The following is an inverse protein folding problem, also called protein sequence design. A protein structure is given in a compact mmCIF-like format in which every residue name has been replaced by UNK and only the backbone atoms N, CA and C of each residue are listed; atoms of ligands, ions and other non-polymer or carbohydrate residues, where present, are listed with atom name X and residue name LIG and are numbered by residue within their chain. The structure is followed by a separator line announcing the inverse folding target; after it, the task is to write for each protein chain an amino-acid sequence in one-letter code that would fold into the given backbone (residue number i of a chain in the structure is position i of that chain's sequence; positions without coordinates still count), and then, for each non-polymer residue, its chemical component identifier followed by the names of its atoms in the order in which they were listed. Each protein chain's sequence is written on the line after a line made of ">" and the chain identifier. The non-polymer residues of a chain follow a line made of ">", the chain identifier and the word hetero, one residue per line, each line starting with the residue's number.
data_IF_941115871944
#
_entry.id   IF_941115871944
#
_cell.length_a   1.000
_cell.length_b   1.000
_cell.length_c   1.000
_cell.angle_alpha   90.00
_cell.angle_beta   90.00
_cell.angle_gamma   90.00
#
_symmetry.space_group_name_H-M   'P 1'
#
loop_
_entity.id
_entity.type
_entity.pdbx_description
1 polymer ?
#
# COMPACT_ATOMS: atom_id res chain seq x y z
N UNK A 1 -28.08 -14.80 66.26
CA UNK A 1 -27.13 -13.55 67.28
C UNK A 1 -27.34 -12.54 65.88
N UNK A 2 -27.98 -11.33 66.24
CA UNK A 2 -27.64 -10.35 65.64
C UNK A 2 -26.43 -9.08 66.03
N UNK A 3 -25.74 -8.61 64.96
CA UNK A 3 -24.94 -7.57 65.56
C UNK A 3 -25.92 -6.32 64.45
N UNK A 4 -25.74 -5.29 65.34
CA UNK A 4 -26.61 -3.87 64.46
C UNK A 4 -27.45 -4.15 63.38
N UNK A 5 -28.53 -4.94 63.93
CA UNK A 5 -29.59 -5.31 63.15
C UNK A 5 -29.69 -6.42 61.77
N UNK A 6 -28.28 -6.90 61.82
CA UNK A 6 -27.64 -7.99 60.83
C UNK A 6 -27.84 -9.02 61.20
N UNK A 7 -28.20 -10.67 60.66
CA UNK A 7 -27.56 -11.67 60.81
C UNK A 7 -26.52 -12.23 60.57
N UNK A 8 -25.83 -12.26 61.91
CA UNK A 8 -24.01 -13.28 61.40
C UNK A 8 -24.97 -14.52 61.28
N UNK A 9 -23.94 -14.50 59.99
CA UNK A 9 -23.87 -16.03 59.16
C UNK A 9 -22.28 -16.90 59.41
N UNK A 10 -22.86 -18.23 60.95
CA UNK A 10 -21.80 -18.66 60.55
C UNK A 10 -21.42 -19.50 59.82
N UNK A 11 -20.00 -20.01 60.00
CA UNK A 11 -19.19 -20.99 58.82
C UNK A 11 -19.22 -21.95 58.62
N UNK A 12 -20.74 -22.04 58.81
CA UNK A 12 -21.18 -23.60 59.18
C UNK A 12 -21.36 -24.18 57.37
N UNK A 13 -21.94 -25.14 56.33
CA UNK A 13 -21.68 -25.72 55.45
C UNK A 13 -21.53 -24.50 54.07
N UNK A 14 -22.39 -24.61 53.17
CA UNK A 14 -22.58 -23.50 52.13
C UNK A 14 -23.48 -22.50 52.29
N UNK A 15 -23.79 -21.91 53.45
CA UNK A 15 -24.62 -20.64 53.55
C UNK A 15 -23.91 -19.57 53.45
N UNK A 16 -22.75 -18.98 53.35
CA UNK A 16 -22.03 -18.09 52.45
C UNK A 16 -21.83 -17.26 51.47
N UNK A 17 -21.48 -19.12 50.46
CA UNK A 17 -21.51 -19.09 49.58
C UNK A 17 -22.82 -19.26 48.51
N UNK A 18 -23.63 -19.74 49.09
CA UNK A 18 -24.90 -19.24 48.30
C UNK A 18 -25.92 -18.01 48.84
N UNK A 19 -25.42 -16.88 49.84
CA UNK A 19 -25.81 -16.21 49.90
C UNK A 19 -25.01 -14.69 48.79
N UNK A 20 -23.97 -15.31 48.43
CA UNK A 20 -22.46 -14.44 47.69
C UNK A 20 -23.53 -15.03 45.76
N UNK A 21 -23.75 -16.35 45.42
CA UNK A 21 -24.39 -16.64 44.46
C UNK A 21 -25.75 -15.37 44.59
N UNK A 22 -26.69 -15.95 45.47
CA UNK A 22 -27.56 -14.85 45.24
C UNK A 22 -27.19 -13.74 45.08
N UNK A 23 -27.00 -12.77 45.72
CA UNK A 23 -26.37 -11.20 45.20
C UNK A 23 -25.51 -11.08 44.75
N UNK A 24 -24.88 -12.04 43.31
CA UNK A 24 -24.13 -11.95 42.83
C UNK A 24 -24.58 -12.38 41.04
N UNK A 25 -25.45 -13.89 41.46
CA UNK A 25 -25.19 -14.36 40.08
C UNK A 25 -26.48 -14.52 39.10
N UNK A 26 -27.49 -14.34 40.35
CA UNK A 26 -28.88 -13.95 39.80
C UNK A 26 -29.42 -12.78 39.04
N UNK A 27 -30.20 -13.16 37.75
CA UNK A 27 -30.26 -12.43 36.78
C UNK A 27 -30.55 -10.62 37.42
N UNK A 28 -31.36 -10.58 38.17
CA UNK A 28 -31.40 -9.71 39.04
C UNK A 28 -30.55 -8.65 39.64
N UNK A 29 -29.36 -9.51 40.47
CA UNK A 29 -28.36 -9.44 41.00
C UNK A 29 -27.69 -8.29 39.69
N UNK A 30 -27.25 -9.22 38.76
CA UNK A 30 -26.97 -8.74 37.27
C UNK A 30 -25.31 -8.84 37.24
N UNK A 31 -24.07 -9.79 38.59
CA UNK A 31 -23.13 -9.54 38.21
C UNK A 31 -22.58 -8.30 39.01
N UNK A 32 -22.71 -7.64 39.40
CA UNK A 32 -22.23 -6.21 40.15
C UNK A 32 -20.86 -6.40 40.47
N UNK A 33 -20.01 -5.32 40.50
CA UNK A 33 -18.99 -5.44 41.29
C UNK A 33 -19.33 -5.34 42.29
N UNK A 34 -17.87 -5.76 42.88
CA UNK A 34 -17.88 -6.28 44.71
C UNK A 34 -18.23 -5.03 45.47
N UNK A 35 -18.63 -3.94 45.05
CA UNK A 35 -18.75 -2.84 46.28
C UNK A 35 -20.24 -2.80 46.35
N UNK A 36 -21.14 -3.04 44.85
CA UNK A 36 -22.67 -3.36 45.20
C UNK A 36 -22.87 -4.73 45.71
N UNK A 37 -22.22 -5.75 45.45
CA UNK A 37 -22.85 -6.63 45.98
C UNK A 37 -22.26 -6.85 47.79
N UNK A 38 -21.04 -5.88 47.71
CA UNK A 38 -21.16 -5.85 49.09
C UNK A 38 -22.31 -5.12 50.14
N UNK A 39 -22.89 -4.44 49.48
CA UNK A 39 -23.51 -3.37 49.64
C UNK A 39 -24.92 -4.02 50.13
N UNK A 40 -25.24 -4.95 49.09
CA UNK A 40 -26.14 -5.96 49.59
C UNK A 40 -26.19 -6.88 50.36
N UNK A 41 -25.20 -7.17 50.54
CA UNK A 41 -24.96 -8.46 51.76
C UNK A 41 -25.10 -7.60 52.83
N UNK A 42 -24.65 -6.74 52.98
CA UNK A 42 -24.12 -5.41 54.12
C UNK A 42 -26.08 -5.38 54.61
N UNK A 43 -26.99 -4.89 53.72
CA UNK A 43 -28.47 -4.97 54.63
C UNK A 43 -29.09 -6.00 55.22
N UNK A 44 -28.58 -6.89 55.21
CA UNK A 44 -28.94 -8.09 56.24
C UNK A 44 -27.71 -8.90 56.85
N UNK A 45 -26.91 -9.30 56.64
CA UNK A 45 -26.07 -10.23 57.03
C UNK A 45 -24.93 -9.47 57.82
N UNK A 46 -24.12 -10.37 58.45
CA UNK A 46 -22.42 -10.07 58.71
C UNK A 46 -21.73 -11.06 58.87
N UNK A 47 -20.80 -11.32 58.61
CA UNK A 47 -19.60 -12.32 59.17
C UNK A 47 -18.12 -11.73 58.70
N UNK A 48 -17.15 -12.27 59.57
CA UNK A 48 -15.77 -11.87 59.85
C UNK A 48 -15.19 -12.45 58.11
N UNK A 49 -14.72 -11.30 57.74
CA UNK A 49 -14.40 -11.20 56.20
C UNK A 49 -15.16 -11.38 55.04
N UNK A 50 -16.14 -10.82 55.44
CA UNK A 50 -17.50 -10.30 54.39
C UNK A 50 -17.14 -9.43 53.40
N UNK A 51 -15.88 -9.04 53.30
CA UNK A 51 -15.42 -7.83 51.97
C UNK A 51 -14.59 -8.92 51.54
N UNK A 52 -13.63 -9.07 52.25
CA UNK A 52 -12.92 -10.15 51.41
C UNK A 52 -13.24 -11.53 50.41
N UNK A 53 -14.20 -11.85 51.38
CA UNK A 53 -15.12 -13.21 50.58
C UNK A 53 -15.64 -12.73 49.22
N UNK A 54 -16.07 -11.44 49.34
CA UNK A 54 -17.13 -10.60 48.51
C UNK A 54 -16.47 -10.62 47.43
N UNK A 55 -14.97 -10.02 47.30
CA UNK A 55 -13.82 -9.62 46.63
C UNK A 55 -13.06 -10.62 45.94
N UNK A 56 -13.12 -11.77 46.43
CA UNK A 56 -12.58 -12.86 45.76
C UNK A 56 -13.46 -13.46 45.05
N UNK A 57 -14.91 -13.83 45.66
CA UNK A 57 -16.22 -14.41 44.90
C UNK A 57 -16.39 -13.86 43.49
N UNK A 58 -16.36 -12.31 43.79
CA UNK A 58 -16.68 -11.77 42.00
C UNK A 58 -15.36 -11.13 41.38
N UNK A 59 -14.07 -11.88 41.86
CA UNK A 59 -12.90 -11.91 41.13
C UNK A 59 -13.02 -13.26 40.36
N UNK A 60 -13.22 -14.38 41.10
CA UNK A 60 -13.50 -15.78 40.41
C UNK A 60 -14.08 -15.49 39.65
N UNK A 61 -15.77 -15.00 39.85
CA UNK A 61 -16.65 -15.27 39.07
C UNK A 61 -16.27 -15.62 37.76
N UNK A 62 -16.75 -16.18 37.03
CA UNK A 62 -15.75 -16.65 35.07
C UNK A 62 -16.94 -16.04 34.48
N UNK A 63 -18.10 -15.72 34.43
CA UNK A 63 -19.18 -14.91 33.73
C UNK A 63 -18.56 -13.23 33.72
N UNK A 64 -17.99 -12.45 34.95
CA UNK A 64 -17.37 -11.30 35.48
C UNK A 64 -15.97 -11.24 34.47
N UNK A 65 -15.41 -12.50 34.23
CA UNK A 65 -13.79 -12.32 34.05
C UNK A 65 -13.88 -12.45 32.64
N UNK A 66 -15.43 -13.01 31.66
CA UNK A 66 -15.24 -13.01 30.71
C UNK A 66 -15.67 -11.71 30.02
N UNK A 67 -16.76 -11.29 30.56
CA UNK A 67 -17.31 -9.61 30.08
C UNK A 67 -16.91 -8.40 30.50
N UNK A 68 -15.63 -8.23 31.72
CA UNK A 68 -15.32 -7.69 32.20
C UNK A 68 -14.32 -7.13 30.92
N UNK A 69 -13.96 -6.20 30.21
CA UNK A 69 -13.14 -5.33 29.61
C UNK A 69 -11.92 -4.63 30.92
N UNK A 70 -10.94 -5.16 30.86
CA UNK A 70 -9.59 -4.50 31.04
C UNK A 70 -9.73 -3.14 31.39
N UNK A 71 -9.35 -2.73 31.92
CA UNK A 71 -9.21 -1.41 32.59
C UNK A 71 -7.71 -0.93 32.78
N UNK A 72 -6.83 -1.93 32.68
CA UNK A 72 -5.43 -1.27 32.81
C UNK A 72 -5.12 -0.27 31.62
N UNK A 73 -4.57 0.37 31.91
CA UNK A 73 -4.62 0.94 30.82
C UNK A 73 -2.91 0.05 30.37
N UNK A 74 -2.82 -0.18 28.53
CA UNK A 74 -2.02 -0.76 27.94
C UNK A 74 -0.34 -0.33 28.24
N UNK A 75 -0.01 -1.71 29.24
CA UNK A 75 1.41 -0.88 29.23
C UNK A 75 2.32 -1.38 28.20
N UNK A 76 3.12 0.54 28.34
CA UNK A 76 4.21 0.83 27.09
C UNK A 76 3.87 2.08 26.34
N UNK A 77 4.96 3.28 26.00
CA UNK A 77 4.80 3.88 25.82
C UNK A 77 4.18 3.82 24.16
N UNK A 78 3.70 3.93 22.67
CA UNK A 78 3.58 3.84 22.01
C UNK A 78 4.86 4.30 20.96
N UNK A 79 4.58 3.10 20.44
CA UNK A 79 5.92 3.18 19.59
C UNK A 79 6.06 4.13 18.35
N UNK A 80 6.03 5.07 18.00
CA UNK A 80 5.79 5.32 16.65
C UNK A 80 6.54 5.15 15.44
N UNK A 81 5.77 4.27 14.33
CA UNK A 81 6.94 4.26 13.42
C UNK A 81 8.00 5.47 12.90
N UNK A 82 8.47 5.13 12.13
CA UNK A 82 10.17 6.07 11.82
C UNK A 82 9.18 6.83 10.49
N UNK A 83 9.18 7.99 10.61
CA UNK A 83 8.70 9.43 9.63
C UNK A 83 9.73 9.44 8.38
N UNK A 84 9.23 8.85 7.37
CA UNK A 84 9.53 9.15 6.24
C UNK A 84 10.39 10.65 5.80
N UNK A 85 11.73 10.35 5.30
CA UNK A 85 12.48 11.87 4.59
C UNK A 85 11.88 12.31 3.40
N UNK A 86 11.31 11.32 2.35
CA UNK A 86 10.36 12.36 1.24
C UNK A 86 9.57 11.80 0.70
N UNK A 87 8.40 12.36 -0.09
CA UNK A 87 7.28 11.79 -0.64
C UNK A 87 7.24 10.32 -1.26
N UNK A 88 6.43 9.44 -0.85
CA UNK A 88 6.54 8.03 -1.45
C UNK A 88 7.40 7.02 -0.78
N UNK A 89 7.96 7.33 -0.08
CA UNK A 89 9.38 6.75 0.24
C UNK A 89 8.44 5.30 1.67
N UNK A 90 7.05 6.02 2.02
CA UNK A 90 6.38 4.79 2.86
C UNK A 90 5.21 5.19 2.94
N UNK A 91 4.26 4.43 2.61
CA UNK A 91 2.44 4.52 2.21
C UNK A 91 1.64 3.58 3.27
N UNK A 92 0.39 4.09 3.38
CA UNK A 92 -0.26 3.36 4.11
C UNK A 92 -1.11 2.72 3.60
N UNK A 93 -1.77 1.49 3.45
CA UNK A 93 -3.03 1.41 3.01
C UNK A 93 -4.10 0.81 3.60
N UNK A 94 -5.15 0.83 3.33
CA UNK A 94 -6.60 0.12 4.05
C UNK A 94 -7.87 0.18 2.65
N UNK A 95 -8.71 -0.30 3.51
CA UNK A 95 -9.54 -0.86 2.69
C UNK A 95 -11.02 -0.04 3.43
N UNK A 96 -11.54 0.99 2.67
CA UNK A 96 -13.20 1.49 3.18
C UNK A 96 -13.93 0.37 2.95
N UNK A 97 -14.80 -0.28 3.55
CA UNK A 97 -15.83 -1.05 3.36
C UNK A 97 -17.14 -0.89 3.68
N UNK A 98 -18.34 -1.76 3.02
CA UNK A 98 -19.62 -1.33 3.85
C UNK A 98 -20.28 -0.42 2.49
N UNK A 99 -19.95 0.23 1.69
CA UNK A 99 -20.57 1.17 0.58
C UNK A 99 -21.53 1.27 0.17
N UNK A 100 -22.29 1.69 -0.37
CA UNK A 100 -23.23 1.68 -1.21
C UNK A 100 -22.78 1.11 -2.72
N UNK A 101 -23.48 0.38 -3.08
CA UNK A 101 -22.74 -0.52 -4.12
C UNK A 101 -23.09 0.07 -5.57
N UNK A 102 -21.81 0.80 -6.03
CA UNK A 102 -22.25 1.40 -7.28
C UNK A 102 -21.93 0.12 -8.04
N UNK A 103 -21.75 0.08 -9.26
CA UNK A 103 -21.97 -1.08 -10.26
C UNK A 103 -21.26 -2.13 -9.79
N UNK A 104 -19.74 -2.63 -9.78
CA UNK A 104 -19.25 -3.72 -9.27
C UNK A 104 -18.68 -3.39 -7.98
N UNK A 105 -18.58 -2.07 -7.56
CA UNK A 105 -17.78 -1.62 -6.45
C UNK A 105 -18.16 -1.55 -5.40
N UNK A 106 -18.09 -1.77 -3.95
CA UNK A 106 -18.65 -1.39 -2.13
C UNK A 106 -17.64 -1.25 -1.75
N UNK A 107 -16.20 -1.10 -2.22
CA UNK A 107 -15.18 -1.24 -1.73
C UNK A 107 -13.98 0.08 -1.85
N UNK A 108 -13.58 0.74 -1.42
CA UNK A 108 -12.29 1.80 -1.65
C UNK A 108 -10.68 1.37 -1.06
N UNK A 109 -9.82 0.79 -1.88
CA UNK A 109 -8.87 0.68 -1.89
C UNK A 109 -7.77 2.16 -1.42
N UNK A 110 -7.67 2.26 -0.16
CA UNK A 110 -6.85 4.08 -0.02
C UNK A 110 -5.51 3.63 0.61
N UNK A 111 -5.01 4.64 0.00
CA UNK A 111 -3.16 4.81 -0.34
C UNK A 111 -3.08 5.91 -0.19
N UNK A 112 -2.22 5.95 0.76
CA UNK A 112 -1.75 7.21 1.44
C UNK A 112 -0.03 7.35 1.63
N UNK A 113 0.41 8.58 1.30
CA UNK A 113 1.67 8.96 1.09
C UNK A 113 1.97 9.51 2.70
N UNK A 114 3.11 8.63 3.72
CA UNK A 114 2.79 8.87 4.84
C UNK A 114 3.31 10.74 5.60
N UNK A 115 4.52 10.61 4.05
CA UNK A 115 5.18 11.88 4.19
C UNK A 115 3.97 13.05 4.12
N UNK A 116 3.53 13.00 2.61
CA UNK A 116 3.03 14.36 2.39
C UNK A 116 1.44 13.96 2.46
N UNK A 117 0.35 12.96 3.56
CA UNK A 117 -0.22 12.96 3.62
C UNK A 117 -1.05 12.70 2.05
N UNK A 118 -0.83 12.65 1.31
CA UNK A 118 -1.46 12.23 -0.06
C UNK A 118 -2.40 11.33 -0.32
N UNK A 119 -3.83 11.14 -1.08
CA UNK A 119 -4.34 10.12 -0.90
C UNK A 119 -4.84 10.11 -2.39
N UNK A 120 -4.63 8.68 -2.52
CA UNK A 120 -5.02 7.29 -3.93
C UNK A 120 -6.29 6.66 -3.82
N UNK A 121 -7.36 7.16 -4.19
CA UNK A 121 -8.37 6.23 -3.45
C UNK A 121 -9.08 5.44 -4.90
N UNK A 122 -8.95 4.11 -4.71
CA UNK A 122 -9.25 3.49 -6.18
C UNK A 122 -10.63 2.24 -5.50
N UNK A 123 -11.23 2.40 -6.25
CA UNK A 123 -12.63 1.99 -6.18
C UNK A 123 -12.12 0.49 -6.67
N UNK A 124 -13.00 -0.45 -5.97
CA UNK A 124 -12.50 -2.06 -5.35
C UNK A 124 -13.96 -2.70 -5.14
N UNK A 125 -14.12 -4.17 -5.31
CA UNK A 125 -14.69 -4.66 -5.51
C UNK A 125 -14.53 -5.62 -3.86
N UNK A 126 -15.72 -6.10 -2.96
CA UNK A 126 -15.54 -7.16 -1.87
C UNK A 126 -14.60 -8.11 -2.47
N UNK A 127 -14.96 -8.71 -3.40
CA UNK A 127 -14.38 -9.98 -3.92
C UNK A 127 -12.96 -10.09 -4.37
N UNK A 128 -12.46 -8.59 -4.42
CA UNK A 128 -10.89 -8.39 -5.01
C UNK A 128 -10.24 -9.19 -4.33
N UNK A 129 -8.88 -10.03 -5.00
CA UNK A 129 -8.20 -11.24 -4.87
C UNK A 129 -7.13 -9.88 -4.17
N UNK A 130 -5.58 -10.63 -3.23
CA UNK A 130 -5.03 -9.97 -3.37
C UNK A 130 -4.07 -9.51 -4.67
N UNK A 131 -4.05 -10.26 -5.89
CA UNK A 131 -3.46 -10.32 -7.31
C UNK A 131 -4.15 -8.45 -7.64
N UNK A 132 -5.65 -8.77 -7.14
CA UNK A 132 -6.50 -7.43 -7.95
C UNK A 132 -5.79 -6.10 -7.13
N UNK A 133 -5.66 -6.30 -5.86
CA UNK A 133 -4.97 -5.43 -4.94
C UNK A 133 -3.81 -4.66 -5.21
N UNK A 134 -3.08 -6.03 -5.72
CA UNK A 134 -1.86 -5.82 -6.30
C UNK A 134 -1.65 -4.83 -7.44
N UNK A 135 -2.25 -5.34 -8.75
CA UNK A 135 -2.47 -4.42 -9.88
C UNK A 135 -3.53 -3.45 -10.21
N UNK A 136 -4.12 -2.98 -8.57
CA UNK A 136 -4.51 -1.91 -8.31
C UNK A 136 -3.33 -1.51 -7.70
N UNK A 137 -2.65 -1.38 -7.02
CA UNK A 137 -1.75 -1.08 -6.35
C UNK A 137 -0.22 0.10 -7.18
N UNK A 138 0.15 -1.27 -8.41
CA UNK A 138 0.90 -0.99 -9.29
C UNK A 138 0.29 0.26 -10.20
N UNK A 139 -1.02 -0.20 -10.78
CA UNK A 139 -1.37 0.27 -12.08
C UNK A 139 -1.56 2.14 -11.46
N UNK A 140 -1.89 2.59 -9.95
CA UNK A 140 -2.41 3.33 -9.56
C UNK A 140 -1.29 4.37 -8.91
N UNK A 141 -0.14 3.41 -8.38
CA UNK A 141 0.76 3.46 -7.24
C UNK A 141 2.43 3.77 -8.38
N UNK A 142 2.77 2.73 -8.07
CA UNK A 142 4.12 2.23 -8.60
C UNK A 142 4.50 3.08 -10.12
N UNK A 143 3.28 2.71 -10.60
CA UNK A 143 2.99 3.77 -12.30
C UNK A 143 3.89 4.90 -12.22
N UNK A 144 3.83 5.53 -11.22
CA UNK A 144 3.31 7.55 -10.98
C UNK A 144 4.72 7.79 -10.37
N UNK A 145 4.68 6.76 -9.22
CA UNK A 145 5.69 7.12 -7.99
C UNK A 145 6.75 6.10 -7.66
N UNK A 146 6.92 4.60 -8.55
CA UNK A 146 7.53 3.49 -8.23
C UNK A 146 7.15 3.54 -7.04
N UNK A 147 8.28 1.64 -6.52
CA UNK A 147 7.81 1.29 -5.43
C UNK A 147 8.38 1.91 -3.74
N UNK A 148 7.17 1.89 -3.23
CA UNK A 148 7.82 2.45 -1.63
C UNK A 148 8.80 1.78 -0.95
N UNK A 149 9.42 2.16 -0.42
CA UNK A 149 10.41 1.58 0.75
C UNK A 149 9.93 0.96 1.65
N UNK A 150 8.79 1.14 2.18
CA UNK A 150 8.25 0.38 3.46
C UNK A 150 5.87 0.95 2.92
N UNK A 151 5.78 -0.45 3.54
CA UNK A 151 4.24 -0.01 3.33
C UNK A 151 3.58 -0.28 4.76
N UNK A 152 2.52 0.32 5.60
CA UNK A 152 1.67 -0.14 6.62
C UNK A 152 0.16 -0.44 6.25
N UNK A 153 0.28 -1.76 6.18
CA UNK A 153 -1.55 -1.94 6.36
C UNK A 153 -1.88 -2.57 7.52
N UNK A 154 -3.20 -2.74 7.91
CA UNK A 154 -3.93 -3.60 8.65
C UNK A 154 -3.59 -4.90 8.04
N UNK A 155 -4.09 -5.95 9.24
CA UNK A 155 -4.10 -7.26 8.98
C UNK A 155 -5.39 -7.90 7.92
N UNK A 156 -5.97 -7.31 6.78
CA UNK A 156 -6.66 -7.57 6.28
C UNK A 156 -5.57 -8.89 5.07
N UNK A 157 -6.49 -9.67 5.28
CA UNK A 157 -6.02 -10.98 4.27
C UNK A 157 -6.14 -10.60 2.90
N UNK A 158 -6.52 -9.35 2.22
CA UNK A 158 -5.98 -9.21 0.74
C UNK A 158 -4.41 -8.51 0.66
N UNK A 159 -4.08 -8.29 2.17
CA UNK A 159 -2.41 -7.54 2.45
C UNK A 159 -1.90 -8.64 2.53
N UNK A 160 -2.17 -10.18 2.98
CA UNK A 160 -1.23 -10.47 3.67
C UNK A 160 -0.52 -11.75 2.47
N UNK A 161 0.69 -11.91 2.34
CA UNK A 161 1.58 -13.20 1.91
C UNK A 161 1.85 -12.66 0.83
N UNK A 162 0.90 -13.16 -0.44
CA UNK A 162 1.43 -12.92 -2.30
C UNK A 162 1.56 -11.77 -2.30
N UNK A 163 1.22 -10.30 -1.38
CA UNK A 163 1.18 -9.03 -2.11
C UNK A 163 2.55 -8.59 -0.91
N UNK A 164 2.92 -9.37 -0.04
CA UNK A 164 4.14 -8.57 0.13
C UNK A 164 5.50 -9.26 -0.21
N UNK A 165 5.53 -10.63 -0.62
CA UNK A 165 6.49 -11.29 -1.42
C UNK A 165 6.55 -11.09 -2.87
N UNK A 166 5.66 -10.66 -3.69
CA UNK A 166 5.77 -9.68 -4.71
C UNK A 166 6.45 -8.64 -4.37
N UNK A 167 6.12 -7.88 -3.86
CA UNK A 167 7.01 -6.55 -3.58
C UNK A 167 8.09 -6.58 -3.12
N UNK A 168 8.46 -7.75 -2.33
CA UNK A 168 9.68 -7.84 -1.77
C UNK A 168 10.76 -8.73 -3.18
N UNK A 169 9.73 -8.65 -3.76
CA UNK A 169 10.62 -9.51 -5.33
C UNK A 169 11.33 -8.52 -6.03
N UNK A 170 9.99 -7.51 -5.95
CA UNK A 170 10.28 -6.42 -6.67
C UNK A 170 11.47 -5.23 -6.20
N UNK A 171 11.24 -5.24 -4.87
CA UNK A 171 12.31 -4.15 -3.96
C UNK A 171 14.07 -4.79 -4.12
N UNK A 172 13.76 -6.12 -4.15
CA UNK A 172 14.74 -7.06 -4.64
C UNK A 172 15.73 -7.28 -5.85
N UNK A 173 14.72 -6.57 -6.77
CA UNK A 173 14.91 -6.42 -8.06
C UNK A 173 14.76 -7.66 -8.80
N UNK A 174 14.13 -8.59 -8.40
CA UNK A 174 14.45 -10.56 -8.78
C UNK A 174 12.84 -10.79 -9.77
N UNK A 175 12.13 -9.31 -10.14
CA UNK A 175 10.99 -9.48 -10.61
C UNK A 175 12.07 -9.17 -12.46
N UNK A 176 12.57 -10.97 -12.94
CA UNK A 176 13.37 -10.76 -13.89
C UNK A 176 12.22 -10.60 -15.04
N UNK A 177 12.57 -9.93 -15.91
CA UNK A 177 12.72 -8.95 -16.84
C UNK A 177 12.91 -7.71 -16.28
N UNK A 178 13.77 -6.79 -15.64
CA UNK A 178 13.67 -5.36 -15.41
C UNK A 178 13.70 -4.56 -16.97
N UNK A 179 13.07 -4.58 -17.35
CA UNK A 179 12.66 -4.01 -18.80
C UNK A 179 11.99 -2.23 -18.92
N UNK A 180 12.10 -1.41 -20.08
CA UNK A 180 11.92 -0.49 -20.29
C UNK A 180 11.04 -0.77 -21.48
N UNK A 181 9.78 -0.50 -21.07
CA UNK A 181 8.96 -0.45 -22.20
C UNK A 181 8.52 1.03 -22.59
N UNK A 182 8.72 1.37 -23.65
CA UNK A 182 8.09 2.71 -24.27
C UNK A 182 6.82 2.52 -25.32
N UNK A 183 6.27 3.64 -25.70
CA UNK A 183 5.51 3.70 -26.76
C UNK A 183 5.84 3.54 -27.90
N UNK A 184 6.41 3.09 -28.69
CA UNK A 184 7.11 3.14 -30.12
C UNK A 184 6.23 3.80 -31.05
N UNK A 185 5.01 4.50 -30.98
CA UNK A 185 4.25 5.34 -31.97
C UNK A 185 4.79 6.86 -31.60
N UNK A 186 5.96 6.84 -30.53
CA UNK A 186 6.37 8.39 -30.26
C UNK A 186 8.03 8.19 -30.69
N UNK A 187 7.97 7.21 -31.43
CA UNK A 187 9.64 6.68 -31.39
C UNK A 187 9.92 6.46 -32.67
N UNK A 188 10.28 7.97 -33.95
CA UNK A 188 10.78 7.92 -35.06
C UNK A 188 11.51 7.22 -35.85
N UNK A 189 12.44 6.76 -35.00
CA UNK A 189 14.35 6.17 -35.04
C UNK A 189 14.77 5.79 -33.11
N UNK A 190 15.48 5.10 -33.96
CA UNK A 190 16.11 4.02 -32.77
C UNK A 190 17.00 5.22 -32.10
N UNK A 191 18.10 6.34 -32.93
CA UNK A 191 19.10 6.89 -32.30
C UNK A 191 18.28 8.24 -31.10
N UNK A 192 17.12 8.53 -30.96
CA UNK A 192 16.97 9.49 -29.52
C UNK A 192 16.65 8.02 -28.75
N UNK A 193 16.03 7.11 -28.90
CA UNK A 193 16.13 5.89 -27.32
C UNK A 193 18.09 5.81 -27.10
N UNK A 194 18.93 6.09 -28.17
CA UNK A 194 20.15 5.66 -27.56
C UNK A 194 20.48 6.56 -26.81
N UNK A 195 20.64 8.29 -27.51
CA UNK A 195 20.62 9.02 -26.81
C UNK A 195 20.58 9.49 -25.65
N UNK A 196 18.87 9.10 -25.02
CA UNK A 196 18.49 9.00 -23.43
C UNK A 196 19.11 7.52 -23.07
N UNK A 197 19.35 6.58 -23.82
CA UNK A 197 19.86 5.41 -23.23
C UNK A 197 21.28 6.43 -22.62
N UNK A 198 22.54 6.44 -23.02
CA UNK A 198 23.58 6.92 -22.80
C UNK A 198 23.74 8.19 -21.80
N UNK A 199 22.33 9.23 -21.54
CA UNK A 199 22.44 9.72 -20.72
C UNK A 199 22.36 9.28 -19.30
N UNK A 200 21.25 8.69 -19.47
CA UNK A 200 20.89 7.26 -18.47
C UNK A 200 21.85 6.40 -18.00
N UNK A 201 22.99 6.16 -18.44
CA UNK A 201 24.12 5.39 -18.25
C UNK A 201 25.19 6.36 -17.79
N UNK A 202 25.04 7.73 -18.33
CA UNK A 202 25.90 8.67 -17.37
C UNK A 202 25.27 9.39 -16.03
N UNK A 203 24.10 9.13 -15.96
CA UNK A 203 23.33 9.66 -14.76
C UNK A 203 23.71 8.59 -13.71
N UNK A 204 23.92 7.07 -14.49
CA UNK A 204 23.89 5.76 -13.22
C UNK A 204 25.61 5.95 -12.80
N UNK A 205 26.52 6.31 -13.73
CA UNK A 205 28.33 6.23 -12.91
C UNK A 205 28.32 7.46 -12.20
N UNK A 206 27.36 8.31 -12.43
CA UNK A 206 27.85 9.40 -11.56
C UNK A 206 26.80 9.27 -9.68
N UNK A 207 25.97 8.47 -9.75
CA UNK A 207 25.11 7.89 -9.11
C UNK A 207 23.93 9.27 -8.99
N UNK A 208 23.82 9.61 -9.62
CA UNK A 208 22.49 11.01 -10.03
C UNK A 208 21.77 10.75 -10.97
N UNK A 209 20.77 9.51 -10.71
CA UNK A 209 19.75 8.96 -11.03
C UNK A 209 18.32 9.69 -10.58
N UNK A 210 17.11 10.48 -11.53
CA UNK A 210 16.30 11.22 -10.88
C UNK A 210 15.00 10.12 -10.52
N UNK A 211 14.91 8.72 -11.24
CA UNK A 211 14.03 7.82 -11.37
C UNK A 211 14.72 6.73 -10.41
N UNK A 212 14.40 5.77 -9.94
CA UNK A 212 14.76 4.37 -9.47
C UNK A 212 15.38 3.62 -9.62
N UNK A 213 15.18 3.35 -10.88
CA UNK A 213 16.20 2.49 -12.02
C UNK A 213 16.64 2.82 -13.31
N UNK A 214 17.57 2.22 -13.78
CA UNK A 214 18.12 2.52 -15.39
C UNK A 214 16.89 2.52 -16.14
N UNK A 215 15.99 1.39 -16.32
CA UNK A 215 15.01 1.13 -16.86
C UNK A 215 14.06 2.33 -17.11
N UNK A 216 13.49 2.21 -15.65
CA UNK A 216 12.79 4.17 -15.48
C UNK A 216 13.08 5.56 -15.94
N UNK A 217 14.78 5.48 -15.71
CA UNK A 217 15.33 6.62 -16.21
C UNK A 217 15.53 7.28 -17.67
N UNK A 218 15.76 5.43 -18.59
CA UNK A 218 15.53 5.94 -19.97
C UNK A 218 14.64 6.23 -20.57
N UNK A 219 13.14 5.91 -19.92
CA UNK A 219 11.82 6.43 -20.57
C UNK A 219 11.52 8.22 -19.94
N UNK A 220 12.41 8.42 -18.61
CA UNK A 220 12.10 9.64 -18.34
C UNK A 220 12.99 10.44 -19.22
N UNK A 221 14.51 9.84 -19.40
CA UNK A 221 15.49 11.11 -20.17
C UNK A 221 14.78 10.90 -21.65
N UNK A 222 14.30 9.88 -22.42
CA UNK A 222 13.54 10.52 -23.37
C UNK A 222 12.68 10.79 -23.68
N UNK A 223 11.63 10.90 -22.71
CA UNK A 223 10.28 12.44 -22.52
C UNK A 223 10.86 13.71 -23.20
N UNK A 224 11.79 13.82 -22.95
CA UNK A 224 12.52 15.67 -22.15
C UNK A 224 11.62 16.27 -21.58
N UNK A 225 10.50 15.99 -20.79
CA UNK A 225 10.35 16.56 -19.72
C UNK A 225 11.32 16.34 -17.91
N UNK A 226 10.84 17.09 -18.09
CA UNK A 226 11.45 17.13 -16.17
C UNK A 226 10.85 16.79 -15.10
N UNK A 227 9.49 16.14 -15.24
CA UNK A 227 8.44 15.88 -14.33
C UNK A 227 7.95 14.32 -15.44
N UNK A 228 8.73 13.15 -13.65
CA UNK A 228 8.67 12.15 -13.99
C UNK A 228 7.43 11.29 -14.17
N UNK A 229 6.64 11.77 -13.28
CA UNK A 229 4.81 10.57 -13.58
C UNK A 229 4.76 11.46 -15.35
N UNK A 230 4.47 12.60 -15.86
CA UNK A 230 4.43 12.77 -17.01
C UNK A 230 5.45 12.10 -18.12
N UNK A 231 6.57 11.65 -17.97
CA UNK A 231 7.40 11.28 -18.55
C UNK A 231 7.01 9.74 -19.21
N UNK A 232 6.92 8.90 -17.86
CA UNK A 232 6.18 7.35 -17.59
C UNK A 232 4.88 7.43 -18.37
N UNK A 233 3.72 8.35 -18.35
CA UNK A 233 2.86 8.47 -18.65
C UNK A 233 2.59 8.43 -20.16
N UNK A 234 3.40 9.28 -21.03
CA UNK A 234 3.18 9.79 -22.30
C UNK A 234 4.15 9.07 -22.96
N UNK A 235 5.61 8.73 -22.32
CA UNK A 235 6.40 7.67 -23.21
C UNK A 235 6.45 6.25 -23.06
N UNK A 236 5.98 5.99 -21.89
CA UNK A 236 5.81 4.92 -21.54
C UNK A 236 4.57 3.82 -21.84
N UNK A 237 4.71 2.82 -21.83
CA UNK A 237 3.39 1.77 -22.46
C UNK A 237 1.50 1.64 -21.65
N UNK A 238 0.76 2.08 -22.32
CA UNK A 238 -0.45 2.02 -21.75
C UNK A 238 -1.49 0.98 -22.26
N UNK A 239 -2.56 0.93 -21.69
CA UNK A 239 -3.59 -0.49 -21.92
C UNK A 239 -3.65 -0.29 -23.56
N UNK A 240 -3.74 0.96 -24.13
CA UNK A 240 -4.10 1.65 -25.77
C UNK A 240 -3.05 1.15 -26.66
N UNK A 241 -1.56 1.34 -25.91
CA UNK A 241 -0.45 0.90 -26.71
C UNK A 241 -0.79 -0.18 -27.86
N UNK A 242 -0.65 -0.09 -28.97
CA UNK A 242 -0.40 -1.41 -29.95
C UNK A 242 1.00 -1.50 -30.23
N UNK A 243 2.04 -0.78 -30.33
CA UNK A 243 3.27 -0.97 -30.73
C UNK A 243 3.92 -0.32 -29.44
N UNK A 244 4.67 -1.43 -29.06
CA UNK A 244 5.92 -1.08 -28.03
C UNK A 244 7.21 -1.54 -28.78
N UNK A 245 7.94 -0.64 -27.88
CA UNK A 245 9.96 -0.64 -28.00
C UNK A 245 9.84 -1.60 -26.26
N UNK A 246 10.81 -2.38 -26.38
CA UNK A 246 10.78 -3.25 -25.15
C UNK A 246 12.58 -2.82 -25.37
N UNK A 247 12.88 -1.96 -24.16
CA UNK A 247 14.70 -2.09 -23.98
C UNK A 247 15.32 -2.40 -22.67
N UNK A 248 16.54 -2.82 -22.65
CA UNK A 248 17.21 -3.68 -21.71
C UNK A 248 18.71 -3.43 -21.84
N UNK A 249 18.90 -2.80 -20.55
CA UNK A 249 20.66 -2.75 -20.78
C UNK A 249 21.20 -4.23 -20.07
N UNK A 250 22.22 -4.09 -20.62
CA UNK A 250 23.26 -5.56 -20.75
C UNK A 250 22.71 -6.58 -20.93
N UNK A 251 21.69 -7.33 -21.42
CA UNK A 251 21.02 -8.20 -21.63
C UNK A 251 21.43 -9.35 -22.11
N UNK A 252 21.58 -10.60 -21.38
CA UNK A 252 21.49 -11.52 -21.94
C UNK A 252 20.72 -11.94 -23.20
N UNK A 253 21.44 -13.08 -23.45
CA UNK A 253 20.06 -13.95 -24.75
C UNK A 253 19.07 -14.57 -24.06
N UNK A 254 19.10 -14.87 -22.97
CA UNK A 254 18.17 -15.91 -22.42
C UNK A 254 17.33 -14.46 -21.25
N UNK A 255 17.79 -13.04 -20.84
CA UNK A 255 16.77 -12.02 -20.46
C UNK A 255 16.30 -11.98 -21.41
N UNK A 256 16.68 -11.62 -22.87
CA UNK A 256 16.10 -11.49 -23.91
C UNK A 256 14.78 -12.55 -24.51
N UNK A 257 15.05 -13.92 -24.08
CA UNK A 257 13.64 -14.82 -24.33
C UNK A 257 12.90 -14.48 -23.17
N UNK A 258 13.08 -13.95 -22.30
CA UNK A 258 12.59 -13.92 -20.83
C UNK A 258 11.45 -12.93 -21.42
N UNK A 259 11.73 -11.47 -21.76
CA UNK A 259 11.37 -10.30 -21.99
C UNK A 259 10.33 -10.65 -23.30
N UNK A 260 10.58 -11.68 -24.36
CA UNK A 260 9.99 -12.09 -25.32
C UNK A 260 8.66 -12.68 -24.65
N UNK A 261 8.51 -13.61 -23.57
CA UNK A 261 7.55 -14.64 -23.08
C UNK A 261 6.66 -13.78 -22.61
N UNK A 262 7.15 -12.21 -21.80
CA UNK A 262 5.83 -10.88 -21.46
C UNK A 262 5.60 -10.69 -22.22
N UNK A 263 5.37 -10.71 -23.59
CA UNK A 263 4.98 -9.62 -24.79
C UNK A 263 4.27 -10.89 -25.25
N UNK A 264 2.72 -10.38 -25.32
CA UNK A 264 2.07 -11.13 -26.16
C UNK A 264 1.94 -10.49 -27.73
N UNK A 265 2.73 -10.55 -28.76
CA UNK A 265 2.78 -10.10 -30.21
C UNK A 265 3.43 -10.43 -30.92
N UNK A 266 3.45 -9.77 -31.92
CA UNK A 266 4.35 -10.30 -33.04
C UNK A 266 5.87 -9.39 -32.96
N UNK A 267 7.16 -9.89 -32.98
CA UNK A 267 8.16 -8.46 -33.10
C UNK A 267 8.28 -8.85 -34.72
N UNK A 268 8.83 -6.81 -34.49
CA UNK A 268 9.27 -6.25 -35.61
C UNK A 268 10.53 -5.62 -36.33
N UNK A 269 10.74 -5.50 -37.18
CA UNK A 269 11.90 -4.93 -36.65
C UNK A 269 12.35 -3.65 -36.83
N UNK A 270 13.54 -3.03 -36.26
CA UNK A 270 13.31 -1.45 -35.74
C UNK A 270 13.09 -0.71 -36.98
N UNK A 271 13.95 -1.28 -38.13
CA UNK A 271 13.94 0.04 -39.37
C UNK A 271 12.55 0.14 -39.98
N UNK A 272 11.39 -1.13 -39.13
CA UNK A 272 9.83 -0.03 -39.68
C UNK A 272 9.77 0.81 -38.52
N UNK A 273 10.02 1.08 -37.38
CA UNK A 273 9.58 2.58 -36.45
C UNK A 273 8.90 3.45 -37.12
N UNK A 274 9.96 4.31 -37.89
CA UNK A 274 9.59 5.50 -38.94
C UNK A 274 8.16 5.63 -39.54
N UNK A 275 8.21 4.52 -40.09
CA UNK A 275 6.30 4.12 -40.51
C UNK A 275 5.59 3.91 -39.97
N UNK A 276 5.27 3.64 -38.34
CA UNK A 276 4.34 3.08 -37.22
C UNK A 276 4.47 4.88 -36.24
N UNK A 277 5.71 5.33 -36.53
CA UNK A 277 5.08 6.60 -35.46
C UNK A 277 4.36 7.53 -36.09
N UNK A 278 3.82 8.10 -35.17
CA UNK A 278 2.64 9.22 -34.58
C UNK A 278 3.59 10.77 -34.87
N UNK A 279 3.72 11.05 -35.83
CA UNK A 279 4.57 12.44 -36.90
C UNK A 279 3.76 13.30 -35.60
N UNK A 280 2.34 13.70 -35.87
CA UNK A 280 1.48 15.09 -35.46
C UNK A 280 1.56 14.56 -33.65
N UNK A 281 1.47 13.61 -32.82
CA UNK A 281 1.55 13.34 -31.67
C UNK A 281 3.32 13.71 -30.72
N UNK A 282 4.36 13.42 -31.99
CA UNK A 282 5.45 13.71 -31.38
C UNK A 282 6.10 14.90 -31.72
N UNK A 283 5.57 15.42 -32.33
CA UNK A 283 5.57 17.07 -32.77
C UNK A 283 4.71 18.07 -31.77
N UNK A 284 3.37 17.57 -31.43
CA UNK A 284 2.81 18.16 -30.50
C UNK A 284 3.94 18.07 -28.88
N UNK A 285 4.23 16.61 -28.46
CA UNK A 285 4.81 16.56 -27.81
C UNK A 285 6.34 17.42 -27.33
N UNK A 286 7.10 17.40 -28.11
CA UNK A 286 8.54 17.39 -28.18
C UNK A 286 7.84 19.25 -28.77
N UNK A 287 6.96 19.57 -28.68
CA UNK A 287 6.86 21.01 -29.12
C UNK A 287 7.97 21.53 -30.79
N UNK A 288 7.75 20.20 -31.34
CA UNK A 288 8.52 20.36 -32.79
C UNK A 288 7.66 21.57 -33.78
N UNK A 289 7.98 22.97 -34.05
CA UNK A 289 7.40 24.05 -34.98
C UNK A 289 7.79 23.61 -36.30
N UNK A 290 6.71 24.02 -37.23
CA UNK A 290 6.90 23.60 -38.35
C UNK A 290 7.57 23.96 -39.36
N UNK A 291 8.42 24.91 -38.91
CA UNK A 291 9.01 25.62 -39.53
C UNK A 291 10.99 24.40 -39.62
N UNK A 292 11.13 23.93 -37.94
CA UNK A 292 11.85 23.05 -37.45
C UNK A 292 11.98 21.83 -38.50
N UNK A 293 10.87 21.72 -38.30
CA UNK A 293 10.21 19.95 -39.18
C UNK A 293 10.53 20.62 -40.59
N UNK A 294 10.76 21.51 -41.00
CA UNK A 294 11.26 21.48 -42.72
C UNK A 294 12.78 21.71 -42.46
N UNK A 295 13.40 21.94 -41.27
CA UNK A 295 15.22 22.00 -41.38
C UNK A 295 16.00 21.10 -40.62
N UNK A 296 15.11 19.95 -39.68
CA UNK A 296 16.02 19.34 -39.12
C UNK A 296 14.21 17.51 -39.09
N UNK A 297 15.35 16.74 -39.26
CA UNK A 297 13.91 15.26 -38.57
C UNK A 297 13.91 15.52 -37.24
N UNK A 298 12.70 14.35 -37.36
CA UNK A 298 12.25 14.03 -36.22
C UNK A 298 13.14 13.66 -35.17
N UNK A 299 13.99 13.02 -35.37
CA UNK A 299 15.08 12.17 -34.70
C UNK A 299 15.94 13.45 -34.13
N UNK A 300 16.26 14.34 -34.90
CA UNK A 300 17.58 15.14 -34.54
C UNK A 300 16.71 16.07 -33.60
N UNK A 301 15.44 16.57 -33.72
CA UNK A 301 14.47 17.52 -32.76
C UNK A 301 14.80 16.97 -31.19
N UNK A 302 14.06 15.45 -31.30
CA UNK A 302 13.85 14.91 -30.09
C UNK A 302 15.38 14.80 -29.52
N UNK A 303 16.21 14.62 -30.08
CA UNK A 303 17.75 14.48 -29.66
C UNK A 303 17.85 15.69 -29.21
N UNK A 304 17.86 16.61 -29.73
CA UNK A 304 18.11 17.94 -29.30
C UNK A 304 17.67 18.76 -27.95
N UNK A 305 16.73 18.05 -27.61
CA UNK A 305 15.27 18.30 -26.73
C UNK A 305 15.96 17.38 -25.03
N UNK A 306 16.50 16.01 -25.70
CA UNK A 306 16.88 15.19 -24.49
C UNK A 306 17.97 15.60 -24.35
N UNK A 307 19.08 16.39 -25.15
CA UNK A 307 20.43 16.89 -24.36
C UNK A 307 20.00 18.13 -23.80
N UNK A 308 19.14 19.05 -24.40
CA UNK A 308 19.14 20.44 -24.19
C UNK A 308 18.10 20.24 -22.81
N UNK A 309 17.89 19.55 -22.25
CA UNK A 309 16.59 19.20 -21.46
C UNK A 309 17.13 20.01 -19.74
N UNK A 310 18.49 19.55 -19.26
CA UNK A 310 19.12 20.08 -18.16
C UNK A 310 19.69 21.51 -18.49
N UNK A 311 20.28 22.07 -20.09
CA UNK A 311 20.28 23.49 -19.73
C UNK A 311 19.87 24.70 -19.83
N UNK A 312 18.43 24.00 -19.88
CA UNK A 312 17.50 24.92 -19.60
C UNK A 312 16.24 24.88 -18.23
#
# INVERSE_FOLDING_TARGET
>A
MTRRNRVYVLKVGNLRKLLLQECHDTLWAGHLGWQRTLALLKQGYYWHQLEDDVREYTKTCLVCQQDKVDRQKHAGLLQPLLVPTRPWESVSLDFIAGLPKVREYDHILVIIDRFSKYGTFVPMSRYCSTEDTARAFFKHIVKYWGIPKSMVSDRDGRFIGSFWELLDSMQAGTLEPEVALLNASLIPDVFPVLAAAHKTLTAKSRDSLTTRTLHSELVYNYSGSKHITESLKRCGISETSTYILAARFNASLDEMKAVEKLINGKEIDLEELEGRANQAQIQKHYKISGLEAGISTLADAITCRIAARDAL
#
